data_IF_830854807723
#
_entry.id   IF_830854807723
#
_cell.length_a   1.000
_cell.length_b   1.000
_cell.length_c   1.000
_cell.angle_alpha   90.00
_cell.angle_beta   90.00
_cell.angle_gamma   90.00
#
_symmetry.space_group_name_H-M   'P 1'
#
loop_
_entity.id
_entity.type
_entity.pdbx_description
1 polymer ?
#
# COMPACT_ATOMS: atom_id res chain seq x y z
N UNK A 1 -11.90 -6.21 -22.94
CA UNK A 1 -12.02 -5.67 -21.80
C UNK A 1 -11.20 -3.86 -22.07
N UNK A 2 -11.69 -2.63 -21.75
CA UNK A 2 -10.85 -1.52 -21.70
C UNK A 2 -9.70 -1.21 -21.28
N UNK A 3 -8.78 -0.98 -21.79
CA UNK A 3 -7.58 -0.79 -20.99
C UNK A 3 -7.15 0.27 -20.41
N UNK A 4 -6.73 0.83 -19.22
CA UNK A 4 -6.80 1.26 -18.15
C UNK A 4 -5.41 2.09 -18.89
N UNK A 5 -5.50 3.65 -19.19
CA UNK A 5 -4.81 4.09 -19.52
C UNK A 5 -3.55 4.58 -18.91
N UNK A 6 -2.08 4.42 -19.63
CA UNK A 6 -0.86 4.64 -18.91
C UNK A 6 -1.48 6.33 -17.75
N UNK A 7 -1.21 6.23 -17.14
CA UNK A 7 -1.21 7.84 -16.25
C UNK A 7 0.07 8.75 -16.54
N UNK A 8 -0.04 10.06 -17.01
CA UNK A 8 0.76 11.08 -16.91
C UNK A 8 1.99 10.78 -15.99
N UNK A 9 2.80 11.81 -16.40
CA UNK A 9 3.92 12.09 -15.58
C UNK A 9 3.96 12.34 -13.70
N UNK A 10 4.70 11.17 -13.22
CA UNK A 10 4.88 12.00 -11.83
C UNK A 10 4.82 13.36 -11.28
N UNK A 11 4.57 14.19 -10.75
CA UNK A 11 4.58 15.22 -10.09
C UNK A 11 6.39 15.90 -9.47
N UNK A 12 6.69 16.60 -10.21
CA UNK A 12 7.80 17.27 -9.50
C UNK A 12 7.96 17.10 -7.50
N UNK A 13 6.75 17.20 -7.21
CA UNK A 13 6.82 17.49 -5.61
C UNK A 13 6.11 16.65 -5.18
N UNK A 14 6.08 15.15 -6.00
CA UNK A 14 5.12 13.79 -5.09
C UNK A 14 5.84 12.60 -5.76
N UNK A 15 5.92 11.50 -4.77
CA UNK A 15 5.52 10.04 -5.49
C UNK A 15 4.68 9.49 -5.49
N UNK A 16 4.75 8.66 -7.15
CA UNK A 16 3.44 7.78 -7.19
C UNK A 16 3.73 5.96 -6.57
N UNK A 17 3.07 6.12 -5.85
CA UNK A 17 2.28 4.62 -5.20
C UNK A 17 1.89 3.74 -6.30
N UNK A 18 2.06 2.87 -7.09
CA UNK A 18 1.24 1.54 -7.56
C UNK A 18 0.74 0.50 -6.16
N UNK A 19 -0.29 0.62 -6.24
CA UNK A 19 -0.85 0.13 -5.30
C UNK A 19 -2.15 -1.11 -5.32
N UNK A 20 -2.42 -1.62 -4.28
CA UNK A 20 -4.22 -2.23 -4.54
C UNK A 20 -4.71 -2.42 -2.92
N UNK A 21 -5.57 -1.81 -2.88
CA UNK A 21 -6.53 -1.17 -1.97
C UNK A 21 -6.23 -2.51 -0.85
N UNK A 22 -6.60 -3.93 -0.82
CA UNK A 22 -6.21 -4.93 0.15
C UNK A 22 -5.42 -5.54 0.21
N UNK A 23 -3.93 -5.31 -0.24
CA UNK A 23 -2.72 -5.55 -0.59
C UNK A 23 -1.99 -5.01 1.06
N UNK A 24 -1.76 -6.08 1.91
CA UNK A 24 -0.86 -5.62 2.94
C UNK A 24 0.64 -5.39 2.66
N UNK A 25 0.60 -6.24 1.42
CA UNK A 25 2.58 -5.81 0.92
C UNK A 25 2.78 -4.45 0.85
N UNK A 26 1.59 -3.86 -0.08
CA UNK A 26 1.26 -2.38 -0.52
C UNK A 26 1.11 -1.64 0.64
N UNK A 27 0.39 -1.91 2.01
CA UNK A 27 0.00 -1.30 2.80
C UNK A 27 0.94 -0.93 3.40
N UNK A 28 2.17 -1.63 4.01
CA UNK A 28 3.88 -1.10 4.14
C UNK A 28 4.06 -0.05 4.19
N UNK A 29 4.20 0.35 2.53
CA UNK A 29 4.25 1.39 1.57
C UNK A 29 3.64 2.58 2.01
N UNK A 30 1.96 2.29 1.67
CA UNK A 30 1.31 3.36 2.32
C UNK A 30 1.55 4.04 3.78
N UNK A 31 1.65 3.10 4.84
CA UNK A 31 2.20 3.37 6.04
C UNK A 31 2.74 4.43 6.35
N UNK A 32 4.26 3.61 5.57
CA UNK A 32 5.35 5.01 5.54
C UNK A 32 5.03 6.09 4.86
N UNK A 33 5.14 6.27 3.86
CA UNK A 33 4.12 7.27 3.25
C UNK A 33 3.26 8.17 4.17
N UNK A 34 2.43 7.94 4.54
CA UNK A 34 1.35 8.34 5.51
C UNK A 34 2.27 9.02 6.94
N UNK A 35 3.08 8.34 7.36
CA UNK A 35 3.94 8.63 8.85
C UNK A 35 4.91 9.75 8.33
N UNK A 36 5.48 9.49 7.82
CA UNK A 36 6.32 10.46 6.97
C UNK A 36 5.76 11.74 6.66
N UNK A 37 4.44 12.14 6.59
CA UNK A 37 3.61 12.77 5.38
C UNK A 37 4.39 13.13 3.88
N UNK A 38 5.07 12.03 3.15
CA UNK A 38 4.97 12.30 2.30
C UNK A 38 4.08 12.67 1.76
N UNK A 39 3.86 13.73 -0.17
CA UNK A 39 3.04 13.90 -0.37
C UNK A 39 3.22 12.81 -1.68
N UNK A 40 2.06 12.04 -2.01
CA UNK A 40 2.02 10.97 -3.03
C UNK A 40 0.67 11.00 -3.57
N UNK A 41 0.35 10.29 -4.67
CA UNK A 41 -0.48 9.83 -5.61
C UNK A 41 -0.21 8.28 -5.77
N UNK A 42 -2.03 7.91 -5.44
CA UNK A 42 -1.80 6.19 -5.34
C UNK A 42 -2.78 6.16 -6.99
N UNK A 43 -2.14 4.74 -7.53
CA UNK A 43 -2.88 4.01 -8.85
C UNK A 43 -2.70 2.79 -8.21
N UNK A 44 -4.53 2.34 -8.47
CA UNK A 44 -4.51 1.09 -8.08
C UNK A 44 -4.28 0.26 -8.91
N UNK A 45 -3.89 -0.77 -9.34
CA UNK A 45 -3.45 -1.96 -9.86
C UNK A 45 -4.36 -2.99 -10.14
N UNK A 46 -5.62 -3.28 -10.73
CA UNK A 46 -6.31 -4.89 -11.34
C UNK A 46 -5.15 -5.79 -11.03
N UNK A 47 -5.41 -6.63 -10.46
CA UNK A 47 -3.84 -7.65 -10.14
C UNK A 47 -3.93 -9.10 -10.86
N UNK A 48 -5.42 -9.18 -10.83
CA UNK A 48 -5.71 -10.34 -12.54
C UNK A 48 -5.61 -9.69 -13.71
N UNK A 49 -5.69 -8.43 -14.16
CA UNK A 49 -5.76 -7.95 -15.42
C UNK A 49 -4.90 -6.73 -15.27
N UNK A 50 -3.52 -7.08 -15.21
CA UNK A 50 -2.82 -6.54 -14.61
C UNK A 50 -2.19 -5.85 -16.79
N UNK A 51 -2.27 -3.95 -16.50
CA UNK A 51 -2.11 -3.38 -17.70
C UNK A 51 -1.13 -3.35 -17.90
N UNK A 52 -0.66 -3.48 -19.59
CA UNK A 52 0.67 -3.40 -20.05
C UNK A 52 1.97 -2.78 -19.42
N UNK A 53 1.71 -1.70 -19.55
CA UNK A 53 2.06 0.09 -19.15
C UNK A 53 2.67 -0.42 -17.62
N UNK A 54 2.28 -1.25 -16.92
CA UNK A 54 2.23 -1.23 -15.52
C UNK A 54 3.58 -2.62 -15.42
N UNK A 55 3.66 -3.54 -16.53
CA UNK A 55 4.37 -4.89 -16.59
C UNK A 55 5.49 -3.79 -17.34
N UNK A 56 5.68 -3.28 -18.17
CA UNK A 56 7.18 -2.43 -18.49
C UNK A 56 7.61 -1.58 -17.46
N UNK A 57 7.14 -1.02 -16.19
CA UNK A 57 7.61 -0.59 -15.62
C UNK A 57 8.50 -2.06 -14.36
N UNK A 58 7.52 -2.39 -13.86
CA UNK A 58 7.40 -3.65 -13.20
C UNK A 58 7.25 -4.89 -13.78
N UNK A 59 8.54 -6.05 -14.32
CA UNK A 59 8.32 -7.00 -15.24
C UNK A 59 7.45 -8.29 -13.99
N UNK A 60 7.88 -8.38 -12.21
CA UNK A 60 7.23 -8.68 -11.50
C UNK A 60 5.92 -8.64 -11.38
N UNK A 61 5.39 -7.45 -11.92
CA UNK A 61 3.81 -6.93 -12.07
C UNK A 61 3.27 -7.04 -10.36
N UNK A 62 4.07 -6.75 -9.45
CA UNK A 62 3.67 -6.75 -8.31
C UNK A 62 3.64 -5.62 -7.29
N UNK A 63 2.63 -5.24 -6.55
CA UNK A 63 2.77 -4.38 -5.77
C UNK A 63 3.46 -4.57 -4.11
N UNK A 64 3.67 -3.64 -3.63
CA UNK A 64 3.97 -1.90 -4.27
C UNK A 64 5.10 -2.05 -5.20
N UNK A 65 4.59 -0.63 -5.86
CA UNK A 65 5.71 -0.07 -6.82
C UNK A 65 5.89 1.25 -6.34
N UNK A 66 7.08 2.20 -6.28
CA UNK A 66 6.93 3.14 -6.40
C UNK A 66 7.48 3.81 -7.57
N UNK A 67 7.07 5.52 -8.52
CA UNK A 67 8.07 6.10 -9.19
C UNK A 67 7.97 7.42 -8.85
N UNK A 68 8.94 7.53 -9.25
CA UNK A 68 9.99 8.73 -8.73
C UNK A 68 9.47 9.90 -10.00
N UNK A 69 10.07 11.33 -9.35
CA UNK A 69 9.96 12.41 -10.97
C UNK A 69 10.46 12.22 -11.90
N UNK A 70 11.68 11.71 -11.33
CA UNK A 70 12.52 11.28 -12.81
C UNK A 70 12.66 10.01 -12.84
N UNK A 71 11.63 9.49 -13.02
CA UNK A 71 10.94 8.06 -13.64
C UNK A 71 12.16 6.95 -13.00
N UNK A 72 12.55 7.18 -11.96
CA UNK A 72 12.83 5.86 -11.19
C UNK A 72 12.28 4.99 -10.52
N UNK A 73 11.90 3.37 -10.80
CA UNK A 73 10.80 2.64 -10.36
C UNK A 73 11.45 1.82 -9.02
N UNK A 74 10.88 2.03 -8.23
CA UNK A 74 11.53 0.72 -6.75
C UNK A 74 10.55 -0.01 -6.35
N UNK A 75 10.45 -1.75 -6.43
CA UNK A 75 10.04 -2.66 -5.94
C UNK A 75 10.26 -2.90 -4.84
N UNK A 76 9.74 -3.78 -4.59
CA UNK A 76 9.50 -4.73 -3.26
C UNK A 76 9.23 -4.37 -1.68
N UNK A 77 8.34 -4.60 -1.24
CA UNK A 77 7.87 -4.02 -0.10
C UNK A 77 8.89 -3.66 1.13
N UNK A 78 10.29 -4.19 1.62
CA UNK A 78 10.78 -3.64 2.45
C UNK A 78 11.74 -2.23 1.94
N UNK A 79 11.96 -2.83 0.44
CA UNK A 79 12.85 -1.58 0.01
C UNK A 79 12.41 -0.35 0.05
N UNK A 80 11.02 -0.47 -1.25
CA UNK A 80 10.17 0.69 -1.16
C UNK A 80 9.72 1.42 0.25
N UNK A 81 10.04 0.83 1.51
CA UNK A 81 9.80 0.94 3.12
C UNK A 81 11.20 2.55 3.34
N UNK A 82 12.35 1.17 3.13
CA UNK A 82 13.51 1.36 3.43
C UNK A 82 14.03 2.88 2.22
N UNK A 83 13.74 3.23 1.12
CA UNK A 83 13.98 4.01 0.11
C UNK A 83 12.94 5.56 0.53
N UNK A 84 11.71 5.34 0.94
CA UNK A 84 11.06 6.09 1.37
C UNK A 84 11.59 6.72 2.96
N UNK A 85 12.34 6.20 3.61
CA UNK A 85 12.17 6.32 4.98
C UNK A 85 14.01 7.09 4.95
N UNK A 86 14.75 7.13 4.15
CA UNK A 86 15.72 7.69 3.95
C UNK A 86 15.95 9.12 3.10
N UNK A 87 14.39 9.37 2.41
CA UNK A 87 14.03 10.76 2.27
C UNK A 87 13.92 11.17 3.66
N UNK A 88 14.33 13.02 3.11
CA UNK A 88 14.17 13.49 4.23
C UNK A 88 12.64 13.97 5.12
N UNK A 89 12.47 13.17 6.28
CA UNK A 89 11.12 13.61 6.93
C UNK A 89 10.88 15.09 7.50
N UNK A 90 9.94 14.81 7.73
CA UNK A 90 8.98 16.29 8.59
C UNK A 90 9.26 15.21 10.05
N UNK A 91 9.08 14.18 10.52
CA UNK A 91 8.50 13.29 11.74
C UNK A 91 9.76 12.44 11.81
N UNK A 92 10.13 11.94 12.69
CA UNK A 92 10.74 10.66 13.14
C UNK A 92 9.71 9.71 13.66
N UNK A 93 9.25 8.90 12.94
CA UNK A 93 8.53 7.82 13.45
C UNK A 93 9.53 6.23 13.90
N UNK A 94 9.64 5.96 14.61
CA UNK A 94 9.94 4.43 15.10
C UNK A 94 9.58 3.33 14.87
N UNK A 95 10.26 2.41 14.44
CA UNK A 95 9.53 0.91 13.83
C UNK A 95 9.09 0.14 15.01
N UNK A 96 7.71 -0.85 14.40
CA UNK A 96 7.39 -1.83 15.31
C UNK A 96 6.55 -3.15 14.57
N UNK A 97 6.90 -4.18 14.62
CA UNK A 97 6.96 -5.52 14.62
C UNK A 97 5.78 -6.90 13.74
N UNK A 98 6.19 -7.28 13.14
CA UNK A 98 5.00 -8.15 12.70
C UNK A 98 4.31 -8.92 13.85
N UNK A 99 3.02 -9.48 12.69
CA UNK A 99 1.81 -10.07 13.54
C UNK A 99 2.31 -11.53 14.21
N UNK A 100 1.39 -12.17 14.96
CA UNK A 100 -0.17 -12.85 15.01
C UNK A 100 -0.68 -13.60 16.18
N UNK A 101 -1.55 -13.93 16.19
CA UNK A 101 -3.07 -14.64 16.96
C UNK A 101 -2.38 -14.17 18.60
N UNK A 102 -3.86 -13.19 19.30
CA UNK A 102 -4.27 -11.92 19.93
C UNK A 102 -4.44 -12.91 21.30
N UNK A 103 -5.27 -14.31 20.94
CA UNK A 103 -5.75 -14.65 22.53
C UNK A 103 -5.06 -15.04 23.70
N UNK A 104 -3.86 -14.68 23.74
CA UNK A 104 -2.66 -15.21 25.07
C UNK A 104 -1.92 -13.99 24.85
N UNK A 105 -2.28 -13.30 24.12
CA UNK A 105 -1.04 -12.10 23.93
C UNK A 105 -1.48 -10.59 24.37
N UNK A 106 -1.63 -10.60 25.89
CA UNK A 106 -2.33 -9.18 26.15
C UNK A 106 -1.44 -7.98 26.20
N UNK A 107 -0.49 -8.24 26.09
CA UNK A 107 0.52 -7.19 25.48
C UNK A 107 0.36 -7.29 24.31
N UNK A 108 0.21 -7.72 22.89
CA UNK A 108 -0.03 -7.31 22.28
C UNK A 108 -1.74 -7.19 21.68
N UNK A 109 -2.45 -7.46 22.35
CA UNK A 109 -3.76 -6.86 22.38
C UNK A 109 -3.84 -5.31 22.77
N UNK A 110 -2.61 -4.60 23.91
CA UNK A 110 -2.87 -3.23 23.97
C UNK A 110 -1.61 -2.73 23.11
N UNK A 111 -0.79 -3.56 22.81
CA UNK A 111 -0.34 -2.70 21.41
C UNK A 111 -1.25 -2.72 19.92
N UNK A 112 -2.04 -3.56 19.89
CA UNK A 112 -3.25 -3.79 18.74
C UNK A 112 -3.99 -2.06 18.98
N UNK A 113 -4.26 -1.48 19.98
CA UNK A 113 -5.18 -0.63 20.47
C UNK A 113 -4.69 0.36 20.60
N UNK A 114 -3.55 0.50 20.62
CA UNK A 114 -2.61 1.53 20.49
C UNK A 114 -2.43 1.87 18.95
N UNK A 115 -2.27 0.90 18.50
CA UNK A 115 -1.55 1.37 16.66
C UNK A 115 -2.95 1.75 15.94
N UNK A 116 -3.94 0.89 16.43
CA UNK A 116 -5.67 1.84 16.12
C UNK A 116 -5.75 3.00 15.95
N UNK A 117 -5.13 3.78 17.30
CA UNK A 117 -4.95 4.90 17.37
C UNK A 117 -4.03 5.87 16.49
N UNK A 118 -3.24 5.37 16.23
CA UNK A 118 -2.32 6.09 15.19
C UNK A 118 -2.37 6.85 13.67
N UNK A 119 -2.89 8.03 13.17
CA UNK A 119 -2.79 8.21 12.52
C UNK A 119 -2.28 7.90 10.91
N UNK A 120 -1.40 7.29 11.02
CA UNK A 120 -1.25 6.37 9.58
C UNK A 120 -1.71 5.16 9.11
N UNK A 121 -1.80 4.48 10.97
CA UNK A 121 -2.89 3.31 10.63
C UNK A 121 -4.47 3.89 10.13
N UNK A 122 -5.02 4.60 11.33
CA UNK A 122 -6.04 5.36 10.65
C UNK A 122 -6.31 5.76 9.44
N UNK A 123 -5.64 6.14 8.94
CA UNK A 123 -5.32 6.55 7.33
C UNK A 123 -5.65 5.09 6.13
N UNK A 124 -4.96 3.95 6.71
CA UNK A 124 -4.42 3.35 6.00
C UNK A 124 -5.80 1.96 6.09
N UNK A 125 -6.31 1.72 7.05
CA UNK A 125 -7.28 0.89 7.53
C UNK A 125 -8.75 0.52 7.06
N UNK A 126 -9.25 -0.60 6.34
CA UNK A 126 -10.74 -0.69 6.18
C UNK A 126 -11.11 -1.29 7.11
N UNK A 127 -12.35 -0.60 6.98
CA UNK A 127 -13.56 -1.54 7.66
C UNK A 127 -13.49 -3.62 7.50
N UNK A 128 -13.74 -3.91 8.41
CA UNK A 128 -13.94 -5.14 8.63
C UNK A 128 -15.37 -5.78 7.38
N UNK A 129 -15.89 -4.74 7.16
CA UNK A 129 -17.25 -4.84 6.54
C UNK A 129 -16.58 -5.58 4.94
N UNK A 130 -15.78 -4.49 4.57
CA UNK A 130 -14.95 -4.08 3.38
C UNK A 130 -14.29 -5.32 3.06
N UNK A 131 -13.28 -5.40 4.45
CA UNK A 131 -12.08 -6.50 4.15
C UNK A 131 -12.54 -7.92 3.83
N UNK A 132 -13.97 -8.15 5.04
CA UNK A 132 -14.66 -9.51 4.88
C UNK A 132 -14.95 -9.76 3.34
N UNK A 133 -15.80 -8.69 2.42
CA UNK A 133 -16.48 -8.16 1.44
C UNK A 133 -15.37 -8.64 0.08
N UNK A 134 -14.23 -8.27 0.30
CA UNK A 134 -13.09 -8.36 -0.63
C UNK A 134 -12.69 -9.98 -0.74
N UNK A 135 -12.46 -10.34 0.74
CA UNK A 135 -11.86 -11.80 0.94
C UNK A 135 -12.87 -12.85 0.51
N UNK A 136 -14.12 -12.65 0.22
CA UNK A 136 -15.10 -13.34 0.14
C UNK A 136 -14.96 -13.68 -1.30
N UNK A 137 -15.08 -12.72 -2.12
CA UNK A 137 -14.77 -12.28 -3.35
C UNK A 137 -13.74 -13.46 -3.77
N UNK A 138 -12.28 -12.85 -3.31
CA UNK A 138 -11.34 -13.30 -3.59
C UNK A 138 -10.73 -15.34 -3.76
N UNK A 139 -11.70 -15.24 -2.45
CA UNK A 139 -11.91 -17.37 -2.54
C UNK A 139 -12.69 -17.98 -3.08
N UNK A 140 -13.34 -17.22 -3.61
CA UNK A 140 -14.50 -17.78 -5.12
C UNK A 140 -13.75 -17.57 -6.40
N UNK A 141 -12.18 -16.54 -6.30
CA UNK A 141 -11.78 -16.16 -7.43
C UNK A 141 -12.63 -15.11 -7.96
N UNK A 142 -13.03 -14.26 -7.81
CA UNK A 142 -13.95 -13.04 -8.13
C UNK A 142 -13.91 -11.85 -7.16
N UNK A 143 -12.97 -11.60 -6.85
CA UNK A 143 -12.27 -10.40 -6.09
C UNK A 143 -12.83 -9.08 -6.87
N UNK A 144 -13.40 -8.40 -5.95
CA UNK A 144 -13.82 -6.77 -6.45
C UNK A 144 -13.14 -5.79 -5.96
N UNK A 145 -11.73 -5.05 -6.76
CA UNK A 145 -10.61 -4.86 -6.77
C UNK A 145 -11.51 -3.33 -5.91
N UNK A 146 -12.50 -3.18 -6.31
CA UNK A 146 -13.05 -1.42 -6.16
C UNK A 146 -13.91 -1.47 -5.21
N UNK A 147 -14.09 -2.26 -4.31
CA UNK A 147 -15.58 -2.69 -3.40
C UNK A 147 -15.70 -1.26 -2.37
N UNK A 148 -16.40 -0.55 -2.51
CA UNK A 148 -16.44 0.38 -1.77
C UNK A 148 -16.07 1.64 -2.37
N UNK A 149 -15.96 2.11 -3.76
CA UNK A 149 -15.72 2.92 -4.56
C UNK A 149 -16.51 2.78 -5.26
#
# INVERSE_FOLDING_TARGET
>A
VARTPEPGPVPKDSIRLYSMRFCPYAQRTRLVLHAKGIKFDTINIHLRNKPEWFLEKNPLGMVPTLETPAGEVIYESPITCEYLDEAPAKNDAGAFFQGIFLDNTPELKKWRAHMLEDPAVKATIHSVESHKAFFKGYAVEKPDYDYGL
#
